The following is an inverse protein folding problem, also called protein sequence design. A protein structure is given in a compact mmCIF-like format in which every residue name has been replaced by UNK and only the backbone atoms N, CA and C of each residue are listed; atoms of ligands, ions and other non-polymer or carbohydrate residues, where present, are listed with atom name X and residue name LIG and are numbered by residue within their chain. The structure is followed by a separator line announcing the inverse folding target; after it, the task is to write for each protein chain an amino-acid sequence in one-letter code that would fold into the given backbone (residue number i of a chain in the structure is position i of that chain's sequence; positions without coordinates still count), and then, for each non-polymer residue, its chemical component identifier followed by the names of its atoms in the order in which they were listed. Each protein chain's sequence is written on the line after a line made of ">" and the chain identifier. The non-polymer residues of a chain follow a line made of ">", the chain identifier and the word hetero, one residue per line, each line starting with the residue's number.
data_IF_352012273834
#
_entry.id   IF_352012273834
#
_cell.length_a   1.000
_cell.length_b   1.000
_cell.length_c   1.000
_cell.angle_alpha   90.00
_cell.angle_beta   90.00
_cell.angle_gamma   90.00
#
_symmetry.space_group_name_H-M   'P 1'
#
loop_
_entity.id
_entity.type
_entity.pdbx_description
1 polymer ?
#
# COMPACT_ATOMS: atom_id res chain seq x y z
N UNK A 1 5.13 50.03 27.54
CA UNK A 1 5.46 49.88 26.61
C UNK A 1 5.24 47.87 26.27
N UNK A 2 4.15 47.66 26.80
CA UNK A 2 4.44 46.14 27.14
C UNK A 2 4.38 45.28 25.08
N UNK A 3 6.00 44.65 24.90
CA UNK A 3 5.43 44.01 23.88
C UNK A 3 5.02 42.31 24.49
N UNK A 4 4.08 42.46 23.53
CA UNK A 4 3.48 41.14 23.88
C UNK A 4 4.03 40.14 22.00
N UNK A 5 4.78 39.40 22.85
CA UNK A 5 5.20 38.71 22.14
C UNK A 5 4.61 37.15 21.38
N UNK A 6 4.03 37.22 20.53
CA UNK A 6 3.16 36.13 19.93
C UNK A 6 3.59 34.68 19.13
N UNK A 7 3.86 33.97 20.53
CA UNK A 7 4.23 32.62 20.38
C UNK A 7 3.33 32.23 19.31
N UNK A 8 4.22 31.48 17.77
CA UNK A 8 3.06 31.42 16.68
C UNK A 8 3.59 30.05 17.10
N UNK A 9 2.84 29.01 18.07
CA UNK A 9 3.34 27.52 17.82
C UNK A 9 2.50 27.32 16.52
N UNK A 10 3.59 26.36 15.82
CA UNK A 10 3.32 26.00 14.34
C UNK A 10 2.88 24.78 14.50
N UNK A 11 1.77 24.20 14.43
CA UNK A 11 0.80 22.69 14.65
C UNK A 11 1.36 22.26 13.06
N UNK A 12 2.09 21.40 12.90
CA UNK A 12 2.43 20.41 12.39
C UNK A 12 1.18 19.82 11.79
N UNK A 13 0.57 20.22 10.69
CA UNK A 13 -0.49 19.46 9.87
C UNK A 13 0.36 18.53 9.84
N UNK A 14 -0.08 17.16 10.12
CA UNK A 14 -0.29 15.89 9.80
C UNK A 14 -1.23 15.67 9.31
N UNK A 15 -1.62 15.34 8.11
CA UNK A 15 -2.49 14.86 7.01
C UNK A 15 -3.66 13.65 7.95
N UNK A 16 -4.49 13.65 8.16
CA UNK A 16 -5.75 12.82 9.10
C UNK A 16 -5.29 11.49 7.72
N UNK A 17 -5.19 10.22 8.32
CA UNK A 17 -5.07 9.15 7.96
C UNK A 17 -5.95 8.75 6.84
N UNK A 18 -7.19 9.08 6.31
CA UNK A 18 -7.88 9.36 5.51
C UNK A 18 -7.13 10.15 4.03
N UNK A 19 -5.74 10.80 4.66
CA UNK A 19 -5.54 11.45 3.32
C UNK A 19 -5.00 10.88 1.80
N UNK A 20 -4.71 9.61 2.09
CA UNK A 20 -4.29 8.55 1.22
C UNK A 20 -5.55 7.47 0.87
N UNK A 21 -6.97 7.98 1.21
CA UNK A 21 -7.58 7.25 0.73
C UNK A 21 -7.71 5.53 1.10
N UNK A 22 -7.41 5.53 2.06
CA UNK A 22 -7.91 3.86 2.26
C UNK A 22 -9.22 3.41 2.80
N UNK A 23 -9.96 4.27 3.44
CA UNK A 23 -11.10 4.14 3.40
C UNK A 23 -11.88 3.83 2.55
N UNK A 24 -11.84 4.73 1.36
CA UNK A 24 -12.87 5.08 0.47
C UNK A 24 -12.03 4.20 -0.74
N UNK A 25 -11.10 3.38 -0.93
CA UNK A 25 -10.42 2.32 -1.83
C UNK A 25 -11.01 0.81 -0.66
N UNK A 26 -10.85 0.74 0.42
CA UNK A 26 -10.93 -0.40 1.22
C UNK A 26 -12.38 -0.82 1.30
N UNK A 27 -13.85 0.41 1.17
CA UNK A 27 -15.42 0.60 0.81
C UNK A 27 -15.85 0.04 -0.40
N UNK A 28 -14.85 0.67 -1.36
CA UNK A 28 -14.83 0.12 -3.25
C UNK A 28 -14.39 -1.14 -3.11
N UNK A 29 -13.42 -1.93 -2.76
CA UNK A 29 -12.99 -3.23 -2.92
C UNK A 29 -13.21 -4.17 -1.84
N UNK A 30 -14.34 -3.88 -0.85
CA UNK A 30 -14.87 -4.80 0.24
C UNK A 30 -13.55 -5.40 0.84
N UNK A 31 -12.60 -4.40 1.08
CA UNK A 31 -11.41 -4.30 2.44
C UNK A 31 -11.54 -3.95 2.92
N UNK A 32 -10.81 -3.84 4.32
CA UNK A 32 -10.76 -3.10 5.45
C UNK A 32 -9.54 -2.26 5.37
N UNK A 33 -9.51 -0.97 5.50
CA UNK A 33 -9.37 -0.41 5.19
C UNK A 33 -7.76 -0.10 6.19
N UNK A 34 -7.89 -0.71 7.10
CA UNK A 34 -6.45 -0.88 7.56
C UNK A 34 -5.11 -2.07 7.39
N UNK A 35 -6.01 -3.29 6.84
CA UNK A 35 -5.39 -3.68 6.29
C UNK A 35 -4.65 -3.22 4.70
N UNK A 36 -4.95 -2.05 4.01
CA UNK A 36 -4.84 -1.52 3.39
C UNK A 36 -3.55 -0.66 3.80
N UNK A 37 -3.04 0.25 4.60
CA UNK A 37 -3.07 0.59 5.23
C UNK A 37 -1.38 0.06 6.16
N UNK A 38 -1.94 -1.25 6.82
CA UNK A 38 -0.58 -2.23 6.84
C UNK A 38 0.16 -2.35 5.82
N UNK A 39 -0.21 -2.87 4.39
CA UNK A 39 0.42 -3.26 3.71
C UNK A 39 1.09 -1.89 2.89
N UNK A 40 0.65 -0.69 2.81
CA UNK A 40 1.69 0.23 2.44
C UNK A 40 2.15 0.86 3.64
N UNK A 41 2.46 0.55 4.62
CA UNK A 41 3.67 0.43 5.76
C UNK A 41 4.43 -0.57 5.72
N UNK A 42 4.46 -1.89 5.27
CA UNK A 42 5.04 -3.10 4.87
C UNK A 42 5.94 -2.81 3.66
N UNK A 43 5.18 -2.07 2.56
CA UNK A 43 6.24 -1.99 1.42
C UNK A 43 6.81 -0.81 1.15
N UNK A 44 6.29 0.42 1.53
CA UNK A 44 7.07 1.34 1.76
C UNK A 44 7.20 2.64 2.57
N UNK A 45 7.02 2.07 4.00
CA UNK A 45 6.75 2.80 5.25
C UNK A 45 6.29 4.16 5.11
N UNK A 46 4.75 4.14 4.31
CA UNK A 46 4.21 5.41 3.63
C UNK A 46 4.82 6.11 2.88
N UNK A 47 6.28 5.92 2.19
CA UNK A 47 6.60 6.57 1.18
C UNK A 47 5.69 6.37 -0.30
N UNK A 48 5.16 8.31 -0.50
CA UNK A 48 4.40 7.81 -1.97
C UNK A 48 5.33 8.01 -3.12
N UNK A 49 7.16 8.15 -2.97
CA UNK A 49 7.98 8.21 -4.11
C UNK A 49 8.61 7.03 -3.81
N UNK A 50 8.45 6.12 -3.51
CA UNK A 50 9.14 4.96 -3.02
C UNK A 50 9.08 4.32 -4.33
N UNK A 51 10.13 4.34 -4.76
CA UNK A 51 10.43 3.23 -6.06
C UNK A 51 11.48 2.08 -6.01
N UNK A 52 11.13 0.27 -5.59
CA UNK A 52 11.34 -0.56 -5.73
C UNK A 52 12.01 -1.34 -7.03
N UNK A 53 13.19 -2.28 -6.99
CA UNK A 53 13.29 -2.65 -7.75
C UNK A 53 13.85 -4.21 -8.16
N UNK A 54 12.81 -5.23 -9.09
CA UNK A 54 13.20 -6.53 -8.88
C UNK A 54 14.44 -7.35 -10.13
N UNK A 55 15.33 -7.60 -9.38
CA UNK A 55 16.61 -8.43 -10.39
C UNK A 55 16.65 -9.33 -10.38
N UNK A 56 17.18 -9.97 -11.22
CA UNK A 56 17.59 -11.38 -12.16
C UNK A 56 18.27 -11.97 -11.30
N UNK A 57 19.46 -13.29 -11.23
CA UNK A 57 20.53 -13.30 -10.48
C UNK A 57 21.80 -12.97 -11.45
N UNK A 58 21.41 -12.02 -12.46
CA UNK A 58 22.16 -11.62 -13.01
C UNK A 58 22.55 -9.95 -12.37
N UNK A 59 21.69 -9.42 -11.52
CA UNK A 59 21.73 -8.16 -11.29
C UNK A 59 20.84 -7.26 -12.24
N UNK A 60 20.74 -7.99 -13.01
CA UNK A 60 19.58 -6.96 -14.34
C UNK A 60 17.93 -6.51 -13.81
N UNK A 61 17.58 -5.41 -13.96
CA UNK A 61 16.24 -4.55 -13.18
C UNK A 61 15.64 -5.80 -14.20
N UNK A 62 14.52 -6.75 -13.64
CA UNK A 62 13.52 -6.91 -14.47
C UNK A 62 12.29 -6.38 -14.50
N UNK A 63 12.02 -5.33 -13.62
CA UNK A 63 10.39 -4.86 -13.22
C UNK A 63 10.69 -4.02 -11.81
N UNK A 64 10.01 -2.74 -11.94
CA UNK A 64 9.32 -2.05 -11.07
C UNK A 64 8.36 -2.02 -9.81
N UNK A 65 8.47 -1.30 -8.53
CA UNK A 65 7.25 -1.44 -8.06
C UNK A 65 7.19 0.24 -7.56
N UNK A 66 6.18 0.57 -7.51
CA UNK A 66 5.56 2.46 -7.40
C UNK A 66 4.72 2.58 -6.35
N UNK A 67 5.29 3.51 -5.68
CA UNK A 67 4.82 4.08 -4.48
C UNK A 67 4.63 3.50 -3.17
N UNK A 68 3.21 4.30 -2.50
CA UNK A 68 2.48 3.89 -1.34
C UNK A 68 2.66 2.07 -1.11
N UNK A 69 1.81 1.46 -2.24
CA UNK A 69 1.47 0.40 -2.22
C UNK A 69 2.60 -0.70 -3.14
N UNK A 70 3.55 -0.39 -3.46
CA UNK A 70 4.59 -0.54 -4.51
C UNK A 70 3.50 -1.44 -5.27
N UNK A 71 2.70 -1.18 -6.10
CA UNK A 71 2.51 -1.20 -7.65
C UNK A 71 3.64 -1.79 -8.50
N UNK A 72 3.57 -2.72 -9.05
CA UNK A 72 4.54 -3.48 -9.93
C UNK A 72 3.97 -3.07 -11.15
N UNK A 73 5.19 -2.39 -12.19
CA UNK A 73 4.94 -1.98 -13.69
C UNK A 73 3.87 -2.80 -14.67
N UNK A 74 4.38 -4.07 -14.70
CA UNK A 74 2.67 -5.26 -15.30
C UNK A 74 2.20 -5.26 -15.29
N UNK A 75 1.31 -4.47 -13.93
CA UNK A 75 -0.07 -3.82 -13.78
C UNK A 75 -0.54 -3.18 -14.47
N UNK A 76 0.44 -1.76 -14.79
CA UNK A 76 0.00 -0.69 -15.53
C UNK A 76 -1.06 -0.77 -16.97
N UNK A 77 -0.29 -1.57 -17.84
CA UNK A 77 -1.36 -1.91 -19.03
C UNK A 77 -2.98 -2.34 -19.02
N UNK A 78 -2.92 -3.04 -17.55
CA UNK A 78 -4.70 -3.20 -17.01
C UNK A 78 -5.24 -2.46 -16.95
N UNK A 79 -4.71 -1.39 -16.30
CA UNK A 79 -5.06 -0.45 -15.42
C UNK A 79 -5.07 0.59 -16.08
N UNK A 80 -4.00 0.83 -17.12
CA UNK A 80 -5.12 1.96 -18.44
C UNK A 80 -6.14 1.53 -18.96
N UNK A 81 -6.00 0.26 -19.53
CA UNK A 81 -7.72 -0.29 -20.40
C UNK A 81 -8.95 0.26 -19.30
N UNK A 82 -8.88 0.01 -17.96
CA UNK A 82 -9.56 0.36 -17.00
C UNK A 82 -9.71 2.41 -17.03
N UNK A 83 -9.25 2.98 -17.47
CA UNK A 83 -8.88 4.28 -17.56
C UNK A 83 -8.39 4.60 -15.91
N UNK A 84 -7.63 4.15 -15.42
CA UNK A 84 -7.62 4.22 -14.44
C UNK A 84 -6.47 5.51 -14.09
N UNK A 85 -5.30 5.11 -15.30
CA UNK A 85 -4.34 6.46 -15.15
C UNK A 85 -3.29 6.12 -16.46
N UNK A 86 -2.62 7.14 -16.60
CA UNK A 86 -2.22 7.44 -18.63
C UNK A 86 -0.22 6.59 -18.27
N UNK A 87 0.26 6.91 -16.82
CA UNK A 87 1.61 6.55 -16.85
C UNK A 87 2.07 6.12 -15.32
N UNK A 88 3.14 5.53 -15.52
CA UNK A 88 3.50 4.73 -13.89
C UNK A 88 4.05 5.95 -13.01
N UNK A 89 4.03 6.89 -13.58
CA UNK A 89 5.26 8.12 -13.02
C UNK A 89 3.38 8.47 -12.07
N UNK A 90 2.29 8.23 -12.80
CA UNK A 90 1.31 8.93 -11.96
C UNK A 90 1.04 8.12 -10.45
N UNK A 91 1.51 7.09 -10.49
CA UNK A 91 1.87 6.20 -9.27
C UNK A 91 2.44 6.96 -7.83
N UNK A 92 3.02 7.61 -8.81
CA UNK A 92 4.13 8.47 -7.54
C UNK A 92 3.51 9.80 -7.51
N UNK A 93 2.75 9.79 -7.53
CA UNK A 93 2.38 11.47 -7.77
C UNK A 93 1.17 11.83 -7.24
N UNK A 94 -0.05 10.80 -7.46
CA UNK A 94 -0.96 10.22 -7.00
C UNK A 94 -1.18 9.47 -5.88
N UNK A 95 -0.91 9.11 -4.42
CA UNK A 95 -1.09 8.50 -3.29
C UNK A 95 -2.57 7.99 -3.48
N UNK A 96 -3.46 8.93 -3.92
CA UNK A 96 -4.88 8.16 -3.46
C UNK A 96 -4.91 7.09 -5.20
N UNK A 97 -4.67 7.54 -6.01
CA UNK A 97 -4.57 6.50 -7.29
C UNK A 97 -3.81 5.35 -6.97
N UNK A 98 -2.32 5.34 -6.29
CA UNK A 98 -1.62 4.60 -5.64
C UNK A 98 -2.31 3.14 -5.00
N UNK A 99 -3.16 3.92 -4.07
CA UNK A 99 -3.60 2.86 -3.22
C UNK A 99 -4.71 2.41 -3.55
N UNK A 100 -5.71 2.94 -4.52
CA UNK A 100 -6.68 2.36 -5.13
C UNK A 100 -6.26 1.30 -6.42
N UNK A 101 -5.14 1.64 -6.91
CA UNK A 101 -4.52 0.54 -7.28
C UNK A 101 -4.00 -0.95 -7.16
N UNK A 102 -3.55 -0.64 -5.58
CA UNK A 102 -3.10 -1.52 -4.56
C UNK A 102 -4.19 -2.57 -3.70
N UNK A 103 -5.28 -2.04 -3.74
CA UNK A 103 -6.53 -2.34 -3.49
C UNK A 103 -7.16 -3.07 -4.36
N UNK A 104 -7.24 -2.66 -6.14
CA UNK A 104 -7.39 -3.52 -6.86
C UNK A 104 -6.92 -4.88 -6.97
N UNK A 105 -5.16 -4.67 -7.21
CA UNK A 105 -4.68 -5.71 -7.20
C UNK A 105 -4.87 -6.93 -5.91
N UNK A 106 -4.61 -6.61 -4.88
CA UNK A 106 -5.56 -7.19 -3.56
C UNK A 106 -6.74 -7.76 -3.87
N UNK A 107 -7.91 -7.13 -3.99
CA UNK A 107 -8.92 -8.17 -4.24
C UNK A 107 -8.68 -9.06 -5.71
N UNK A 108 -8.20 -8.56 -6.79
CA UNK A 108 -8.32 -9.98 -7.59
C UNK A 108 -7.44 -10.95 -6.99
N UNK A 109 -6.14 -10.75 -6.33
CA UNK A 109 -5.69 -12.04 -5.16
C UNK A 109 -6.62 -12.70 -4.43
N UNK A 110 -7.81 -11.88 -3.57
CA UNK A 110 -8.46 -12.61 -2.87
C UNK A 110 -9.57 -13.50 -3.56
N UNK A 111 -10.31 -12.46 -4.73
CA UNK A 111 -10.70 -13.35 -5.54
C UNK A 111 -10.10 -14.56 -6.40
N UNK A 112 -8.82 -15.01 -6.42
CA UNK A 112 -8.25 -16.31 -7.50
C UNK A 112 -8.45 -17.27 -5.75
N UNK A 113 -7.75 -16.84 -4.36
CA UNK A 113 -7.43 -18.01 -3.42
C UNK A 113 -8.69 -17.86 -2.03
N UNK A 114 -8.98 -16.91 -1.85
CA UNK A 114 -9.78 -16.65 -1.21
C UNK A 114 -9.59 -15.73 0.44
N UNK A 115 -10.07 -15.09 0.93
CA UNK A 115 -9.93 -14.15 2.12
C UNK A 115 -9.53 -15.01 3.53
N UNK A 116 -8.14 -15.31 2.86
CA UNK A 116 -7.27 -15.82 3.87
C UNK A 116 -5.80 -14.82 4.03
N UNK A 117 -5.02 -15.48 5.03
CA UNK A 117 -4.04 -14.64 5.61
C UNK A 117 -2.85 -14.97 4.51
N UNK A 118 -2.76 -16.46 3.91
CA UNK A 118 -1.89 -17.15 3.01
C UNK A 118 -2.07 -16.17 1.38
N UNK A 119 -3.45 -16.31 1.86
CA UNK A 119 -3.56 -15.33 0.08
C UNK A 119 -3.24 -13.64 0.02
N UNK A 120 -3.84 -13.16 1.50
CA UNK A 120 -2.78 -11.89 1.29
C UNK A 120 -1.04 -11.92 1.17
N UNK A 121 -0.87 -12.94 1.43
CA UNK A 121 0.52 -13.04 1.24
C UNK A 121 1.07 -12.81 -0.27
N UNK A 122 0.12 -13.69 -0.87
CA UNK A 122 0.96 -13.53 -2.36
C UNK A 122 0.36 -12.14 -2.87
N UNK A 123 0.04 -11.02 -2.27
CA UNK A 123 0.55 -10.09 -2.68
C UNK A 123 1.99 -9.78 -3.32
N UNK A 124 2.90 -9.94 -1.98
CA UNK A 124 4.03 -10.09 -2.38
C UNK A 124 4.86 -10.94 -2.93
N UNK A 125 4.42 -12.31 -2.69
CA UNK A 125 5.06 -13.54 -3.28
C UNK A 125 4.41 -14.06 -4.32
N UNK A 126 3.65 -13.75 -4.54
CA UNK A 126 3.00 -14.54 -5.83
C UNK A 126 2.23 -15.93 -5.51
N UNK A 127 1.25 -16.43 -6.34
CA UNK A 127 0.59 -17.55 -6.13
C UNK A 127 1.48 -19.13 -6.26
N UNK A 128 3.36 -18.90 -6.60
CA UNK A 128 4.31 -20.27 -7.28
C UNK A 128 4.00 -20.71 -5.62
N UNK A 129 3.63 -22.38 -5.35
CA UNK A 129 4.07 -23.23 -4.58
C UNK A 129 5.27 -23.40 -4.30
N UNK A 130 6.30 -22.85 -4.47
CA UNK A 130 7.41 -22.95 -3.52
C UNK A 130 8.25 -21.81 -3.24
N UNK A 131 6.83 -20.78 -3.20
CA UNK A 131 6.83 -19.69 -2.64
C UNK A 131 5.69 -19.48 -1.28
N UNK A 132 4.90 -20.58 -0.38
CA UNK A 132 4.28 -20.67 0.15
C UNK A 132 4.83 -20.36 1.42
N UNK A 133 6.28 -20.14 1.88
CA UNK A 133 7.11 -19.91 3.17
C UNK A 133 7.08 -18.55 3.17
N UNK A 134 7.06 -17.67 2.05
CA UNK A 134 7.09 -16.32 1.75
C UNK A 134 6.25 -15.74 1.78
N UNK A 135 4.89 -16.12 1.50
CA UNK A 135 3.78 -15.81 1.56
C UNK A 135 3.49 -15.82 3.06
N UNK A 136 3.86 -16.62 3.95
CA UNK A 136 3.57 -16.58 5.10
C UNK A 136 3.68 -15.66 6.04
N UNK A 137 5.32 -15.55 5.87
CA UNK A 137 6.55 -14.62 6.79
C UNK A 137 5.60 -13.22 5.88
N UNK A 138 5.12 -13.23 4.95
CA UNK A 138 4.57 -11.57 4.51
C UNK A 138 3.30 -11.63 5.46
N UNK A 139 2.78 -12.49 5.19
CA UNK A 139 1.13 -12.32 6.12
C UNK A 139 1.28 -12.35 7.50
N UNK A 140 2.25 -12.90 7.90
CA UNK A 140 2.38 -12.73 9.50
C UNK A 140 2.90 -10.78 10.16
N UNK A 141 3.50 -10.67 8.96
CA UNK A 141 4.25 -9.10 9.41
C UNK A 141 3.45 -8.24 8.90
N UNK A 142 2.19 -8.51 7.70
CA UNK A 142 1.15 -7.60 7.67
C UNK A 142 0.03 -8.00 9.00
N UNK A 143 -0.10 -8.89 9.11
CA UNK A 143 -0.99 -9.28 10.57
C UNK A 143 -0.74 -8.70 11.80
N UNK A 144 0.89 -8.45 11.80
CA UNK A 144 1.05 -7.42 13.20
C UNK A 144 1.22 -6.17 13.02
N UNK A 145 1.57 -5.85 11.86
CA UNK A 145 1.17 -4.20 11.37
C UNK A 145 -0.63 -3.79 11.75
N UNK A 146 -1.37 -4.21 11.35
CA UNK A 146 -2.91 -4.78 11.26
C UNK A 146 -3.40 -4.65 12.50
N UNK A 147 -3.16 -5.70 13.37
CA UNK A 147 -3.50 -5.88 14.70
C UNK A 147 -3.06 -4.66 15.85
N UNK A 148 -1.64 -3.94 15.06
CA UNK A 148 -1.38 -2.73 15.82
C UNK A 148 -2.33 -1.36 15.84
N UNK A 149 -2.67 -1.28 14.31
CA UNK A 149 -3.60 -0.28 13.87
C UNK A 149 -5.01 -0.35 14.60
N UNK A 150 -5.56 -1.73 14.81
CA UNK A 150 -6.57 -1.85 14.86
C UNK A 150 -7.32 -1.31 16.76
N UNK A 151 -5.48 -1.48 17.45
CA UNK A 151 -5.41 -1.07 18.68
C UNK A 151 -5.65 0.07 18.85
N UNK A 152 -4.51 1.01 18.02
CA UNK A 152 -5.00 2.36 17.75
C UNK A 152 -6.17 2.96 18.05
N UNK A 153 -7.15 2.77 16.96
CA UNK A 153 -8.10 2.69 16.67
C UNK A 153 -9.22 3.19 17.63
N UNK A 154 -9.00 1.82 18.81
CA UNK A 154 -9.69 1.28 19.72
C UNK A 154 -9.48 3.01 20.88
N UNK A 155 -8.27 3.02 21.23
CA UNK A 155 -7.87 3.70 22.13
C UNK A 155 -7.73 5.49 21.38
N UNK A 156 -8.31 5.75 20.35
CA UNK A 156 -8.10 7.47 20.39
C UNK A 156 -9.99 7.64 20.07
#
# INVERSE_FOLDING_TARGET
>A
MWRVLLLVTGLLWLPPAGAWCFRQAGERYQIDPLLLQAIAIKESRLNTRAIGYNRNKAGQITSRDYGLMQINERHIPVLRRYGVFTAGNDLLTDACLNVQAGAWVLARHLQKCGPTWDCIGSYNAGFAPGNAGLRQRYARDIRAIWLYLRRQEKTG
#
